data_IF_145717424529
#
_entry.id   IF_145717424529
#
_cell.length_a   1.000
_cell.length_b   1.000
_cell.length_c   1.000
_cell.angle_alpha   90.00
_cell.angle_beta   90.00
_cell.angle_gamma   90.00
#
_symmetry.space_group_name_H-M   'P 1'
#
loop_
_entity.id
_entity.type
_entity.pdbx_description
1 polymer ?
#
# COMPACT_ATOMS: atom_id res chain seq x y z
N UNK A 1 -15.13 10.29 2.68
CA UNK A 1 -14.26 10.63 2.68
C UNK A 1 -13.56 11.47 1.27
N UNK A 2 -13.10 12.08 0.93
CA UNK A 2 -12.74 12.24 -0.49
C UNK A 2 -11.19 12.30 -0.64
N UNK A 3 -10.77 11.11 -1.71
CA UNK A 3 -9.09 11.05 -2.16
C UNK A 3 -9.15 11.97 -3.35
N UNK A 4 -7.77 12.34 -3.67
CA UNK A 4 -7.26 13.11 -4.97
C UNK A 4 -7.69 12.32 -6.21
N UNK A 5 -7.82 12.62 -7.12
CA UNK A 5 -8.44 12.13 -8.35
C UNK A 5 -8.06 10.86 -8.89
N UNK A 6 -6.65 10.68 -8.54
CA UNK A 6 -5.86 9.89 -9.03
C UNK A 6 -6.31 8.18 -7.72
N UNK A 7 -6.16 8.77 -6.88
CA UNK A 7 -6.73 7.10 -5.78
C UNK A 7 -8.37 7.20 -5.28
N UNK A 8 -9.41 8.53 -5.98
CA UNK A 8 -10.96 8.26 -6.08
C UNK A 8 -11.11 7.53 -7.51
N UNK A 9 -10.30 6.87 -8.17
CA UNK A 9 -10.31 5.91 -9.21
C UNK A 9 -9.25 4.76 -8.91
N UNK A 10 -9.37 4.16 -7.75
CA UNK A 10 -8.63 3.28 -7.78
C UNK A 10 -8.96 2.45 -6.75
N UNK A 11 -9.30 3.37 -5.99
CA UNK A 11 -10.05 3.23 -4.16
C UNK A 11 -11.40 3.08 -4.34
N UNK A 12 -12.51 1.90 -4.12
CA UNK A 12 -13.46 1.47 -4.08
C UNK A 12 -13.78 1.07 -2.43
N UNK A 13 -14.43 1.84 -2.03
CA UNK A 13 -14.77 1.37 -0.14
C UNK A 13 -15.94 0.22 -0.39
N UNK A 14 -16.73 0.03 -1.49
CA UNK A 14 -17.56 -0.90 -2.00
C UNK A 14 -16.84 -2.62 -2.38
N UNK A 15 -15.59 -2.63 -2.34
CA UNK A 15 -15.42 -3.83 -2.46
C UNK A 15 -14.68 -4.48 -1.60
N UNK A 16 -15.34 -6.01 -1.77
CA UNK A 16 -14.83 -6.63 -0.71
C UNK A 16 -13.42 -7.17 -0.50
N UNK A 17 -12.46 -6.67 0.39
CA UNK A 17 -11.18 -7.26 1.02
C UNK A 17 -10.80 -8.57 1.17
N UNK A 18 -9.81 -9.14 0.73
CA UNK A 18 -9.71 -10.53 1.44
C UNK A 18 -9.01 -10.41 2.48
N UNK A 19 -9.07 -11.53 3.49
CA UNK A 19 -8.03 -11.22 4.75
C UNK A 19 -6.99 -11.23 4.69
N UNK A 20 -6.82 -12.66 3.77
CA UNK A 20 -5.67 -13.01 3.06
C UNK A 20 -5.09 -12.36 2.42
N UNK A 21 -4.20 -13.32 1.33
CA UNK A 21 -3.92 -12.88 0.11
C UNK A 21 -4.91 -12.13 -0.81
N UNK A 22 -5.99 -13.39 -1.45
CA UNK A 22 -6.83 -13.31 -1.85
C UNK A 22 -6.29 -12.96 -3.67
N UNK A 23 -7.14 -12.78 -4.54
CA UNK A 23 -6.66 -12.62 -5.77
C UNK A 23 -6.19 -11.38 -6.34
N UNK A 24 -5.25 -11.55 -6.61
CA UNK A 24 -4.76 -10.08 -7.23
C UNK A 24 -6.16 -9.38 -8.44
N UNK A 25 -6.37 -7.86 -7.59
CA UNK A 25 -7.20 -7.53 -9.18
C UNK A 25 -6.75 -7.12 -9.91
N UNK A 26 -6.53 -8.02 -11.55
CA UNK A 26 -5.66 -7.44 -12.56
C UNK A 26 -6.22 -6.76 -13.57
N UNK A 27 -7.53 -6.17 -13.32
CA UNK A 27 -8.50 -4.66 -13.69
C UNK A 27 -7.02 -3.71 -13.71
N UNK A 28 -6.79 -3.27 -12.81
CA UNK A 28 -5.85 -2.03 -12.35
C UNK A 28 -4.17 -2.23 -12.33
N UNK A 29 -4.26 -3.33 -12.76
CA UNK A 29 -2.48 -3.44 -12.68
C UNK A 29 -1.84 -2.76 -13.12
N UNK A 30 -2.41 -2.09 -14.98
CA UNK A 30 -1.41 -1.47 -15.62
C UNK A 30 -1.30 0.07 -15.19
N UNK A 31 -2.72 0.03 -14.44
CA UNK A 31 -2.76 1.51 -14.07
C UNK A 31 -2.00 1.88 -12.21
N UNK A 32 -1.80 0.95 -11.39
CA UNK A 32 -0.52 0.62 -10.84
C UNK A 32 0.67 0.83 -10.81
N UNK A 33 0.95 -0.53 -12.21
CA UNK A 33 2.17 -0.26 -12.66
C UNK A 33 3.03 1.04 -13.32
N UNK A 34 2.23 2.15 -13.68
CA UNK A 34 2.51 3.26 -14.44
C UNK A 34 2.37 4.46 -13.36
N UNK A 35 2.24 4.24 -11.82
CA UNK A 35 1.63 4.65 -11.04
C UNK A 35 3.26 5.47 -10.07
N UNK A 36 3.59 6.84 -10.09
CA UNK A 36 4.52 7.19 -9.30
C UNK A 36 4.42 8.10 -8.30
N UNK A 37 5.09 8.56 -7.26
CA UNK A 37 4.74 9.60 -6.52
C UNK A 37 4.36 10.84 -6.88
N UNK A 38 4.87 11.35 -8.25
CA UNK A 38 4.70 12.62 -8.70
C UNK A 38 3.35 12.49 -9.37
N UNK A 39 2.92 11.39 -9.99
CA UNK A 39 1.37 10.98 -11.21
C UNK A 39 0.51 11.10 -9.76
N UNK A 40 0.61 9.81 -8.92
CA UNK A 40 0.11 10.39 -7.51
C UNK A 40 -0.60 11.02 -6.93
N UNK A 41 0.14 12.12 -6.73
CA UNK A 41 -0.14 13.68 -5.84
C UNK A 41 0.08 14.76 -6.61
N UNK A 42 -0.41 14.56 -7.89
CA UNK A 42 0.17 15.71 -8.97
C UNK A 42 -0.90 16.83 -8.81
N UNK A 43 -2.09 16.72 -7.81
CA UNK A 43 -2.66 17.65 -6.95
C UNK A 43 -2.10 18.29 -5.85
N UNK A 44 -1.24 17.92 -5.57
CA UNK A 44 -0.89 18.28 -4.14
C UNK A 44 0.66 18.34 -3.98
N UNK A 45 0.66 19.57 -2.80
CA UNK A 45 2.08 19.48 -2.64
C UNK A 45 3.16 18.30 -1.28
N UNK A 46 3.67 17.77 -2.12
CA UNK A 46 4.35 16.39 -1.48
C UNK A 46 5.26 16.96 -0.38
N UNK A 47 5.08 17.01 0.85
CA UNK A 47 5.93 17.24 2.25
C UNK A 47 6.48 16.34 2.68
N UNK A 48 6.51 15.23 2.35
CA UNK A 48 6.73 13.83 2.91
C UNK A 48 6.58 12.64 1.90
N UNK A 49 7.96 11.99 1.36
CA UNK A 49 7.98 11.23 0.20
C UNK A 49 7.76 10.05 0.75
N UNK A 50 8.26 9.60 1.78
CA UNK A 50 8.32 8.06 2.67
C UNK A 50 6.54 7.93 2.90
N UNK A 51 6.09 9.16 3.26
CA UNK A 51 4.39 8.94 4.02
C UNK A 51 3.69 8.72 2.08
N UNK A 52 4.34 9.53 1.13
CA UNK A 52 3.20 9.27 -0.54
C UNK A 52 4.11 8.16 -0.39
N UNK A 53 4.99 7.19 -0.42
CA UNK A 53 5.18 5.92 -0.93
C UNK A 53 4.54 4.55 -0.11
N UNK A 54 4.11 4.87 1.29
CA UNK A 54 3.41 4.44 2.05
C UNK A 54 1.80 4.30 1.86
N UNK A 55 1.37 5.37 1.17
CA UNK A 55 0.22 5.05 -0.15
C UNK A 55 0.15 4.35 -0.98
N UNK A 56 1.22 4.73 -1.60
CA UNK A 56 1.07 3.74 -3.01
C UNK A 56 1.50 2.10 -2.75
N UNK A 57 2.30 1.77 -1.70
CA UNK A 57 2.65 0.55 -0.71
C UNK A 57 0.87 0.12 -0.50
N UNK A 58 0.25 1.00 0.39
CA UNK A 58 -1.17 0.47 0.37
C UNK A 58 -2.06 0.43 -0.67
N UNK A 59 -2.38 1.15 -1.76
CA UNK A 59 -3.07 0.77 -2.82
C UNK A 59 -2.44 -0.65 -3.63
N UNK A 60 -1.63 -0.96 -3.92
CA UNK A 60 -0.70 -2.26 -4.18
C UNK A 60 -1.38 -3.31 -3.09
N UNK A 61 -1.64 -3.14 -1.92
CA UNK A 61 -2.08 -4.04 -0.98
C UNK A 61 -3.53 -3.67 -1.33
N UNK A 62 -4.47 -2.94 -1.01
CA UNK A 62 -5.86 -2.68 -1.17
C UNK A 62 -5.99 -3.81 -2.49
N UNK A 63 -5.33 -3.94 -3.53
CA UNK A 63 -5.12 -4.78 -4.83
C UNK A 63 -5.04 -6.18 -4.95
N UNK A 64 -4.55 -6.71 -3.50
CA UNK A 64 -3.80 -8.07 -3.59
C UNK A 64 -2.67 -8.61 -3.97
N UNK A 65 -1.85 -7.34 -4.45
CA UNK A 65 -0.77 -7.26 -5.31
C UNK A 65 0.51 -7.55 -3.76
N UNK A 66 0.71 -8.44 -3.14
CA UNK A 66 1.55 -8.37 -1.70
C UNK A 66 2.79 -8.02 -2.07
N UNK A 67 3.55 -8.51 -3.34
CA UNK A 67 5.04 -8.77 -3.79
C UNK A 67 5.27 -7.33 -3.93
N UNK A 68 4.66 -6.03 -4.84
CA UNK A 68 4.70 -5.27 -4.91
C UNK A 68 4.32 -3.83 -4.07
N UNK A 69 3.71 -4.21 -2.85
CA UNK A 69 3.27 -3.76 -1.87
C UNK A 69 4.59 -3.65 -0.92
N UNK A 70 5.27 -5.39 -0.79
CA UNK A 70 6.17 -5.63 -0.14
C UNK A 70 7.24 -4.79 -0.79
N UNK A 71 8.09 -5.19 -1.97
CA UNK A 71 9.16 -4.15 -2.51
C UNK A 71 8.97 -2.67 -2.15
N UNK A 72 8.01 -2.11 -2.33
CA UNK A 72 7.80 -0.87 -1.67
C UNK A 72 8.00 -0.35 0.25
N UNK A 73 7.28 -1.11 0.93
CA UNK A 73 7.52 -0.65 2.55
C UNK A 73 8.43 -1.38 2.49
N UNK A 74 9.54 -2.45 2.22
CA UNK A 74 10.62 -2.63 3.05
C UNK A 74 11.85 -1.81 2.92
N UNK A 75 11.99 -0.80 1.93
CA UNK A 75 12.58 0.28 1.66
C UNK A 75 11.87 1.78 2.38
N UNK A 76 10.96 1.83 3.01
CA UNK A 76 10.28 2.62 3.95
C UNK A 76 10.86 2.74 5.80
N UNK A 77 12.09 3.60 6.03
CA UNK A 77 12.49 3.28 7.03
C UNK A 77 11.85 4.28 8.07
N UNK A 78 10.45 4.09 8.57
CA UNK A 78 9.48 4.95 9.39
C UNK A 78 8.67 4.13 9.67
N UNK A 79 7.88 4.70 10.94
CA UNK A 79 7.21 3.97 11.47
C UNK A 79 5.71 3.85 10.79
N UNK A 80 5.51 4.53 9.68
CA UNK A 80 4.51 4.19 8.78
C UNK A 80 4.68 3.00 7.76
N UNK A 81 6.36 3.14 7.05
CA UNK A 81 6.53 2.32 6.66
C UNK A 81 6.63 0.99 6.89
N UNK A 82 7.19 0.25 8.58
CA UNK A 82 7.26 -0.64 9.11
C UNK A 82 5.62 -1.23 9.66
N UNK A 83 4.48 0.06 9.58
CA UNK A 83 2.97 -0.39 9.47
C UNK A 83 2.51 -1.21 8.58
N UNK A 84 2.82 -0.74 7.11
CA UNK A 84 2.44 -1.01 6.20
C UNK A 84 3.11 -2.47 6.04
N UNK A 85 4.54 -2.49 6.33
CA UNK A 85 5.15 -4.06 5.94
C UNK A 85 4.40 -4.99 6.55
N UNK A 86 4.27 -4.70 7.54
CA UNK A 86 3.45 -5.73 9.22
C UNK A 86 2.46 -6.12 8.62
N UNK A 87 1.44 -4.99 8.09
CA UNK A 87 -0.11 -5.38 7.54
C UNK A 87 0.28 -6.30 5.88
N UNK A 88 1.18 -6.21 5.16
CA UNK A 88 1.40 -7.24 4.28
C UNK A 88 2.00 -8.48 4.84
N UNK A 89 2.90 -8.43 5.68
CA UNK A 89 2.93 -9.61 6.08
C UNK A 89 1.56 -10.55 6.73
N UNK A 90 0.92 -10.04 7.47
CA UNK A 90 -0.29 -10.45 7.92
C UNK A 90 -1.47 -10.76 6.95
N UNK A 91 -1.55 -10.75 5.69
CA UNK A 91 -2.13 -10.64 4.63
C UNK A 91 -1.67 -12.35 3.67
N UNK A 92 0.20 -12.18 3.96
CA UNK A 92 0.34 -13.44 3.44
C UNK A 92 0.43 -14.47 4.44
N UNK A 93 -0.28 -14.40 5.48
CA UNK A 93 0.09 -15.32 6.42
C UNK A 93 1.36 -15.31 7.30
N UNK A 94 2.38 -14.75 7.13
CA UNK A 94 3.82 -15.00 8.37
C UNK A 94 3.13 -13.54 9.40
N UNK A 95 2.73 -14.27 10.16
CA UNK A 95 2.39 -13.66 11.78
C UNK A 95 3.63 -13.40 12.58
N UNK A 96 4.81 -13.98 12.12
CA UNK A 96 6.22 -13.95 13.02
C UNK A 96 6.48 -12.77 12.74
N UNK A 97 6.70 -12.84 11.46
CA UNK A 97 7.07 -11.30 10.64
C UNK A 97 6.67 -10.41 10.87
N UNK A 98 5.08 -10.30 10.83
CA UNK A 98 4.02 -9.58 11.02
C UNK A 98 4.21 -8.37 12.48
N UNK A 99 4.21 -9.76 13.76
CA UNK A 99 4.79 -9.44 14.55
C UNK A 99 6.44 -8.69 14.97
N UNK A 100 7.32 -9.12 14.16
CA UNK A 100 8.59 -7.98 14.32
C UNK A 100 8.03 -7.02 14.17
N UNK A 101 7.63 -6.88 12.77
CA UNK A 101 7.82 -5.40 11.92
C UNK A 101 6.79 -4.50 13.05
N UNK A 102 6.07 -4.70 13.40
CA UNK A 102 4.83 -3.94 14.64
C UNK A 102 5.30 -3.46 15.70
N UNK A 103 6.79 -4.39 16.21
CA UNK A 103 7.32 -3.37 17.04
C UNK A 103 8.32 -2.61 16.93
N UNK A 104 7.93 -2.23 15.20
CA UNK A 104 9.17 -1.10 14.94
C UNK A 104 7.88 0.22 15.29
N UNK A 105 7.05 -0.29 15.18
CA UNK A 105 5.90 1.11 14.79
C UNK A 105 5.41 1.45 16.34
N UNK A 106 5.92 2.66 16.83
CA UNK A 106 6.04 3.39 18.32
C UNK A 106 6.32 4.94 17.67
#
# INVERSE_FOLDING_TARGET
MQYGSVFANLIDSGRPIAIDEGPKNTAVQSQLEALTVESAFSEFNIVDRDAALCCISGVWLWHNFIWESHEISQEIHTTAGSYWHAIMHRREQDYSNAKYWFRSVS
#
